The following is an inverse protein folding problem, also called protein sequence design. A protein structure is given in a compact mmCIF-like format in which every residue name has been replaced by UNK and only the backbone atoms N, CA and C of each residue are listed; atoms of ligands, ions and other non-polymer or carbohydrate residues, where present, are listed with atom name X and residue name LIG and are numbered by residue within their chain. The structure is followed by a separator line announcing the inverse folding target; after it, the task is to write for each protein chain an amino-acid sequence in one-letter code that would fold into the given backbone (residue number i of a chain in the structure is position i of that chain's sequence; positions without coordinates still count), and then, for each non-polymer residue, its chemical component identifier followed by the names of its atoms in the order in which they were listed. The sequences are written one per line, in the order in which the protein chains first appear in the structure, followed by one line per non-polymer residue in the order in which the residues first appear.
data_IF_935851764847
#
_entry.id   IF_935851764847
#
_cell.length_a   1.000
_cell.length_b   1.000
_cell.length_c   1.000
_cell.angle_alpha   90.00
_cell.angle_beta   90.00
_cell.angle_gamma   90.00
#
_symmetry.space_group_name_H-M   'P 1'
#
loop_
_entity.id
_entity.type
_entity.pdbx_description
1 polymer ?
#
# COMPACT_ATOMS: atom_id res chain seq x y z
N UNK A 1 4.39 -1.53 7.92
CA UNK A 1 5.72 -1.98 7.28
C UNK A 1 6.63 -2.25 7.63
N UNK A 2 7.65 -3.24 7.03
CA UNK A 2 8.80 -3.47 7.45
C UNK A 2 9.48 -2.72 6.75
N UNK A 3 10.04 -1.74 7.15
CA UNK A 3 10.95 -0.49 6.78
C UNK A 3 12.63 -1.03 6.87
N UNK A 4 12.58 -1.38 8.21
CA UNK A 4 13.76 -1.95 8.46
C UNK A 4 14.51 -3.09 8.62
N UNK A 5 15.94 -3.44 8.46
CA UNK A 5 16.18 -5.04 8.80
C UNK A 5 16.90 -5.34 9.98
N UNK A 6 17.36 -4.59 10.68
CA UNK A 6 17.46 -4.57 12.29
C UNK A 6 16.64 -3.96 13.08
N UNK A 7 16.36 -4.77 14.18
CA UNK A 7 15.78 -4.52 14.87
C UNK A 7 16.21 -2.55 15.92
N UNK A 8 15.84 -1.87 15.87
CA UNK A 8 16.54 -0.64 16.19
C UNK A 8 15.07 0.14 17.03
N UNK A 9 13.93 -0.34 16.80
CA UNK A 9 13.06 0.32 17.36
C UNK A 9 12.95 0.43 18.93
N UNK A 10 12.46 2.09 19.11
CA UNK A 10 11.53 2.21 20.75
C UNK A 10 10.54 1.14 20.84
N UNK A 11 10.90 0.79 22.38
CA UNK A 11 9.85 0.00 22.63
C UNK A 11 8.42 -0.22 22.62
N UNK A 12 7.91 1.26 22.39
CA UNK A 12 6.84 1.85 22.09
C UNK A 12 6.60 1.53 20.83
N UNK A 13 6.70 0.85 20.20
CA UNK A 13 6.67 0.73 18.72
C UNK A 13 6.61 -0.79 18.41
N UNK A 14 6.63 -1.46 19.37
CA UNK A 14 7.00 -3.11 18.78
C UNK A 14 5.47 -3.90 18.65
N UNK A 15 4.49 -3.08 18.68
CA UNK A 15 3.54 -3.87 18.56
C UNK A 15 3.07 -3.63 16.88
N UNK A 16 3.47 -2.65 16.73
CA UNK A 16 3.33 -1.75 15.77
C UNK A 16 4.14 -1.72 14.40
N UNK A 17 5.26 -2.10 14.40
CA UNK A 17 6.38 -1.99 13.56
C UNK A 17 7.77 -3.06 13.53
N UNK A 18 7.90 -3.87 12.77
CA UNK A 18 9.01 -5.23 12.89
C UNK A 18 10.02 -4.42 11.99
N UNK A 19 11.02 -5.36 12.01
CA UNK A 19 11.99 -5.61 11.46
C UNK A 19 12.20 -6.84 10.25
N UNK A 20 12.54 -7.47 9.48
CA UNK A 20 13.14 -8.07 8.72
C UNK A 20 13.53 -9.30 9.07
N UNK A 21 14.60 -8.75 10.08
CA UNK A 21 15.33 -10.05 11.01
C UNK A 21 14.77 -10.74 11.88
N UNK A 22 13.50 -10.34 12.22
CA UNK A 22 12.18 -11.10 12.83
C UNK A 22 11.83 -12.40 12.19
N UNK A 23 11.61 -12.22 10.93
CA UNK A 23 10.80 -13.28 10.18
C UNK A 23 11.52 -14.15 9.57
N UNK A 24 12.95 -14.05 9.27
CA UNK A 24 13.96 -14.77 8.80
C UNK A 24 15.58 -14.38 8.51
N UNK A 25 16.51 -15.12 8.02
CA UNK A 25 17.62 -14.86 7.98
C UNK A 25 17.21 -13.34 7.13
N UNK A 26 17.74 -12.17 7.06
CA UNK A 26 17.87 -11.22 6.87
C UNK A 26 18.95 -11.60 5.53
N UNK A 27 18.08 -10.82 4.11
CA UNK A 27 19.47 -10.54 3.01
C UNK A 27 20.27 -9.60 3.55
N UNK A 28 21.23 -9.78 3.03
CA UNK A 28 22.19 -8.18 3.22
C UNK A 28 21.53 -6.67 2.03
N UNK A 29 21.68 -6.17 3.20
CA UNK A 29 20.99 -4.47 2.73
C UNK A 29 20.92 -3.92 1.91
N UNK A 30 22.54 -4.59 0.87
CA UNK A 30 23.02 -3.80 -0.36
C UNK A 30 21.99 -5.00 -1.22
N UNK A 31 21.94 -5.99 -0.96
CA UNK A 31 21.30 -7.67 -1.67
C UNK A 31 19.27 -6.30 -2.24
N UNK A 32 19.13 -6.12 -0.95
CA UNK A 32 17.86 -5.69 -1.16
C UNK A 32 17.83 -4.44 -1.64
N UNK A 33 18.69 -3.57 -2.02
CA UNK A 33 18.68 -2.40 -2.33
C UNK A 33 18.73 -2.47 -4.08
N UNK A 34 19.76 -3.45 -4.20
CA UNK A 34 19.67 -3.60 -5.75
C UNK A 34 18.43 -4.63 -6.60
N UNK A 35 17.95 -5.36 -5.27
CA UNK A 35 16.53 -6.19 -5.86
C UNK A 35 15.57 -4.51 -6.30
N UNK A 36 15.33 -4.16 -5.22
CA UNK A 36 14.62 -2.55 -5.25
C UNK A 36 14.65 -1.94 -6.34
N UNK A 37 16.01 -1.74 -6.68
CA UNK A 37 16.43 -0.49 -8.31
C UNK A 37 15.90 -1.13 -8.94
N UNK A 38 16.30 -3.04 -9.35
CA UNK A 38 15.60 -3.27 -10.58
C UNK A 38 14.58 -3.46 -10.79
N UNK A 39 13.68 -3.79 -9.51
CA UNK A 39 12.20 -3.79 -9.43
C UNK A 39 11.59 -2.51 -9.70
N UNK A 40 12.26 -1.25 -9.72
CA UNK A 40 12.18 0.01 -9.93
C UNK A 40 11.79 0.29 -11.65
N UNK A 41 12.93 -0.14 -12.23
CA UNK A 41 13.28 0.22 -13.57
C UNK A 41 12.35 -0.84 -14.02
N UNK A 42 12.18 -2.12 -13.94
CA UNK A 42 11.30 -2.66 -14.38
C UNK A 42 9.99 -2.41 -14.81
N UNK A 43 9.35 -1.87 -13.53
CA UNK A 43 8.00 -1.35 -13.38
C UNK A 43 7.82 0.04 -14.19
N UNK A 44 8.98 1.09 -13.94
CA UNK A 44 9.08 1.94 -14.83
C UNK A 44 8.73 1.84 -16.12
N UNK A 45 9.36 1.02 -16.85
CA UNK A 45 9.66 0.75 -18.14
C UNK A 45 7.88 0.13 -18.44
N UNK A 46 8.00 -1.03 -17.61
CA UNK A 46 6.07 -1.52 -18.02
C UNK A 46 5.65 0.20 -17.72
N UNK A 47 5.27 0.62 -16.89
CA UNK A 47 4.51 2.23 -16.80
C UNK A 47 4.38 2.97 -18.13
N UNK A 48 5.47 3.26 -18.67
CA UNK A 48 6.02 3.90 -19.58
C UNK A 48 5.52 3.41 -21.25
N UNK A 49 5.20 2.17 -21.19
CA UNK A 49 5.17 1.39 -21.84
C UNK A 49 3.40 1.30 -22.19
N UNK A 50 2.95 1.09 -20.93
CA UNK A 50 1.84 0.94 -20.86
C UNK A 50 0.81 0.94 -19.91
N UNK A 51 1.19 2.87 -19.44
CA UNK A 51 0.62 2.98 -18.70
C UNK A 51 0.18 2.39 -17.54
N UNK A 52 -0.35 2.78 -16.54
CA UNK A 52 -0.65 2.12 -14.98
C UNK A 52 -1.37 0.40 -15.58
N UNK A 53 -2.22 0.46 -16.32
CA UNK A 53 -2.89 -0.79 -16.66
C UNK A 53 -1.22 -2.07 -16.51
N UNK A 54 -0.42 -1.75 -16.90
CA UNK A 54 0.97 -2.68 -17.23
C UNK A 54 1.11 -2.96 -15.84
N UNK A 55 1.59 -2.15 -14.74
CA UNK A 55 1.55 -2.84 -13.34
C UNK A 55 0.32 -2.74 -12.85
N UNK A 56 -1.26 -2.60 -13.07
CA UNK A 56 -2.28 -3.23 -12.39
C UNK A 56 -2.36 -4.12 -11.09
N UNK A 57 -1.95 -5.32 -12.42
CA UNK A 57 -2.27 -6.58 -11.97
C UNK A 57 -1.29 -6.75 -10.58
N UNK A 58 -0.01 -6.49 -11.18
CA UNK A 58 0.82 -7.10 -10.00
C UNK A 58 0.57 -5.91 -8.78
N UNK A 59 0.17 -4.88 -8.73
CA UNK A 59 -0.19 -3.79 -7.67
C UNK A 59 -1.18 -4.73 -6.89
N UNK A 60 -2.48 -5.00 -7.40
CA UNK A 60 -3.38 -5.51 -7.02
C UNK A 60 -3.18 -6.52 -5.66
N UNK A 61 -2.41 -7.46 -6.53
CA UNK A 61 -1.87 -8.55 -5.64
C UNK A 61 -1.32 -8.31 -4.64
N UNK A 62 -0.47 -7.21 -4.25
CA UNK A 62 0.24 -6.55 -3.46
C UNK A 62 -0.65 -5.54 -2.28
N UNK A 63 -1.57 -4.98 -2.80
CA UNK A 63 -2.25 -4.05 -2.10
C UNK A 63 -2.96 -4.67 -1.01
N UNK A 64 -2.35 -4.57 0.57
CA UNK A 64 -2.91 -5.29 1.33
C UNK A 64 -4.55 -4.14 1.72
N UNK A 65 -4.31 -3.08 1.14
CA UNK A 65 -5.73 -2.57 1.56
C UNK A 65 -7.15 -2.84 0.91
N UNK A 66 -6.61 -3.20 -0.28
CA UNK A 66 -8.06 -4.01 -0.80
C UNK A 66 -8.72 -5.17 -0.11
N UNK A 67 -9.90 -5.89 -0.16
CA UNK A 67 -11.30 -6.18 1.03
C UNK A 67 -11.03 -6.10 2.11
N UNK A 68 -10.80 -5.03 2.23
CA UNK A 68 -10.28 -4.20 3.80
C UNK A 68 -11.20 -3.08 3.93
N UNK A 69 -11.51 -2.68 5.04
CA UNK A 69 -12.63 -1.28 5.73
C UNK A 69 -11.61 -0.62 5.84
N UNK A 70 -11.93 0.40 5.12
CA UNK A 70 -11.36 1.69 5.31
C UNK A 70 -11.97 2.90 5.83
N UNK A 71 -11.23 3.79 6.29
CA UNK A 71 -11.47 5.15 6.66
C UNK A 71 -10.80 6.05 5.57
N UNK A 72 -11.83 6.75 4.78
CA UNK A 72 -11.38 8.06 3.94
C UNK A 72 -11.71 9.42 4.78
N UNK A 73 -10.38 9.87 4.72
CA UNK A 73 -10.24 11.11 5.36
C UNK A 73 -9.57 12.18 4.55
N UNK A 74 -10.41 12.75 4.16
CA UNK A 74 -9.78 14.36 3.29
C UNK A 74 -11.01 15.42 3.95
N UNK A 75 -10.22 17.18 3.13
CA UNK A 75 -11.09 18.17 3.86
C UNK A 75 -12.36 18.16 3.29
N UNK A 76 -12.82 17.62 1.96
CA UNK A 76 -14.07 17.85 1.75
C UNK A 76 -14.92 16.20 1.86
N UNK A 77 -14.07 15.11 2.52
CA UNK A 77 -14.74 13.65 2.06
C UNK A 77 -14.19 12.82 3.70
N UNK A 78 -15.32 12.44 3.81
CA UNK A 78 -14.89 11.92 5.28
C UNK A 78 -16.30 10.72 5.74
N UNK A 79 -15.43 9.29 5.18
CA UNK A 79 -16.46 8.34 5.02
C UNK A 79 -15.93 6.56 5.43
N UNK A 80 -16.27 5.78 5.65
CA UNK A 80 -15.69 4.22 6.06
C UNK A 80 -16.46 3.51 4.67
N UNK A 81 -15.85 2.55 4.49
CA UNK A 81 -16.25 1.94 3.54
C UNK A 81 -14.93 0.49 3.13
N UNK A 82 -15.56 -0.13 2.04
CA UNK A 82 -14.76 -1.30 1.60
C UNK A 82 -13.89 -1.03 0.69
N UNK A 83 -12.68 -1.19 0.51
CA UNK A 83 -11.65 -0.95 -0.71
C UNK A 83 -12.00 -2.10 -1.52
N UNK A 84 -12.56 -2.17 -2.28
CA UNK A 84 -13.11 -3.11 -3.30
C UNK A 84 -11.68 -3.66 -4.94
N UNK A 85 -11.19 -2.25 -4.90
CA UNK A 85 -10.67 -2.38 -6.24
C UNK A 85 -9.32 -1.26 -6.65
N UNK A 86 -8.85 -1.35 -7.30
CA UNK A 86 -7.68 -0.23 -8.23
C UNK A 86 -8.16 0.09 -9.28
N UNK A 87 -8.37 1.50 -10.03
CA UNK A 87 -9.07 1.67 -11.57
C UNK A 87 -7.85 1.46 -12.23
N UNK A 88 -8.28 1.63 -13.02
CA UNK A 88 -7.13 1.68 -14.52
C UNK A 88 -6.58 3.19 -14.74
N UNK A 89 -6.58 3.79 -13.67
CA UNK A 89 -5.70 5.24 -13.41
C UNK A 89 -5.16 5.02 -11.91
N UNK A 90 -4.99 4.12 -11.61
CA UNK A 90 -4.34 3.63 -9.99
C UNK A 90 -5.22 4.53 -8.90
N UNK A 91 -6.59 5.20 -9.00
CA UNK A 91 -7.48 5.22 -8.23
C UNK A 91 -7.88 4.40 -7.36
N UNK A 92 -8.16 4.32 -5.79
CA UNK A 92 -8.81 3.07 -5.00
C UNK A 92 -10.55 3.64 -5.51
N UNK A 93 -10.87 2.25 -5.19
CA UNK A 93 -12.54 1.97 -5.62
C UNK A 93 -12.61 1.86 -3.87
N UNK A 94 -13.76 2.54 -3.08
CA UNK A 94 -14.17 2.34 -2.05
C UNK A 94 -15.54 2.33 -1.82
N UNK A 95 -16.26 1.01 -1.43
CA UNK A 95 -18.16 1.04 -1.87
C UNK A 95 -18.44 1.38 -0.23
N UNK A 96 -19.17 2.98 0.10
CA UNK A 96 -19.32 3.14 1.23
C UNK A 96 -21.08 2.41 2.19
N UNK A 97 -21.12 2.84 2.98
CA UNK A 97 -22.09 2.05 4.07
C UNK A 97 -23.37 2.10 3.24
N UNK A 98 -23.50 3.12 2.45
CA UNK A 98 -24.88 2.76 1.27
C UNK A 98 -24.68 2.48 0.08
N UNK A 99 -23.63 1.67 -0.04
CA UNK A 99 -22.87 0.81 -1.45
C UNK A 99 -22.77 1.57 -2.54
N UNK A 100 -22.52 2.90 -2.36
CA UNK A 100 -22.36 3.77 -3.62
C UNK A 100 -20.89 3.47 -3.88
N UNK A 101 -20.39 3.20 -4.93
CA UNK A 101 -18.58 2.77 -4.89
C UNK A 101 -18.05 4.42 -5.34
N UNK A 102 -17.45 4.61 -4.03
CA UNK A 102 -16.31 6.09 -4.33
C UNK A 102 -15.61 5.88 -5.08
N UNK A 103 -14.73 6.77 -5.74
CA UNK A 103 -13.44 6.82 -6.28
C UNK A 103 -12.70 7.66 -5.23
N UNK A 104 -11.29 7.55 -5.33
CA UNK A 104 -10.87 8.02 -4.16
C UNK A 104 -9.63 8.57 -4.72
N UNK A 105 -8.96 8.99 -5.49
CA UNK A 105 -7.49 9.39 -5.53
C UNK A 105 -6.86 10.17 -4.67
N UNK A 106 -5.48 9.86 -4.56
CA UNK A 106 -4.49 10.53 -3.44
C UNK A 106 -4.00 12.08 -3.98
N UNK A 107 -3.78 12.47 -2.37
CA UNK A 107 -3.07 13.93 -2.74
C UNK A 107 -3.64 14.58 -1.46
N UNK A 108 -5.29 14.50 -1.65
CA UNK A 108 -5.85 15.22 -0.08
C UNK A 108 -6.54 14.83 0.82
N UNK A 109 -6.27 13.21 0.56
CA UNK A 109 -7.23 12.06 1.39
C UNK A 109 -6.15 11.46 1.73
N UNK A 110 -6.54 10.81 2.95
CA UNK A 110 -5.80 9.69 4.09
C UNK A 110 -6.54 8.38 4.21
N UNK A 111 -6.36 7.18 3.64
CA UNK A 111 -6.73 5.95 3.97
C UNK A 111 -6.25 5.06 4.61
N UNK A 112 -7.01 4.59 5.75
CA UNK A 112 -6.70 3.80 6.98
C UNK A 112 -7.40 3.19 7.54
N UNK A 113 -6.71 1.88 7.65
CA UNK A 113 -8.01 0.71 8.26
C UNK A 113 -7.90 0.63 9.56
N UNK A 114 -9.40 0.21 9.55
CA UNK A 114 -10.72 0.97 10.77
C UNK A 114 -10.09 0.15 11.89
N UNK A 115 -9.62 -1.00 12.11
CA UNK A 115 -8.40 -2.09 13.14
C UNK A 115 -7.23 -1.53 13.27
N UNK A 116 -6.67 -0.39 12.90
CA UNK A 116 -5.33 0.16 13.06
C UNK A 116 -4.29 0.59 11.68
N UNK A 117 -3.22 0.38 11.67
CA UNK A 117 -2.33 0.39 10.05
C UNK A 117 -2.50 -0.67 9.55
N UNK A 118 -2.84 -0.98 8.20
CA UNK A 118 -2.74 -2.09 7.23
C UNK A 118 -1.15 -1.88 7.13
#
# INVERSE_FOLDING_TARGET
AASDVYKRQPPELSDRAAALEEFANPPVRREIVVHYLKALEDNMTLLEEHGFPGIQEAYRRHCCTLDSRVHVIGTEIDFIGTAEDIDETGALLVRDESGVLQRVLSGDVSVRGVMGYV
#
